data_IF_959052831539
#
_entry.id   IF_959052831539
#
_cell.length_a   1.000
_cell.length_b   1.000
_cell.length_c   1.000
_cell.angle_alpha   90.00
_cell.angle_beta   90.00
_cell.angle_gamma   90.00
#
_symmetry.space_group_name_H-M   'P 1'
#
loop_
_entity.id
_entity.type
_entity.pdbx_description
1 polymer ?
#
# COMPACT_ATOMS: atom_id res chain seq x y z
N UNK A 1 -17.45 9.01 -11.45
CA UNK A 1 -16.64 7.77 -11.74
C UNK A 1 -15.07 7.74 -10.61
N UNK A 2 -15.53 6.26 -10.73
CA UNK A 2 -14.99 5.56 -9.25
C UNK A 2 -13.42 5.21 -9.55
N UNK A 3 -12.30 5.31 -9.00
CA UNK A 3 -10.68 5.02 -9.08
C UNK A 3 -10.20 4.18 -8.12
N UNK A 4 -9.49 3.64 -8.63
CA UNK A 4 -9.41 2.38 -7.37
C UNK A 4 -7.46 2.63 -7.29
N UNK A 5 -7.07 2.93 -5.92
CA UNK A 5 -5.79 3.21 -5.80
C UNK A 5 -5.26 1.93 -5.00
N UNK A 6 -3.73 1.26 -5.86
CA UNK A 6 -3.32 0.58 -5.11
C UNK A 6 -1.79 0.98 -4.61
N UNK A 7 -1.33 0.35 -3.34
CA UNK A 7 -0.65 1.39 -2.72
C UNK A 7 0.12 0.52 -1.58
N UNK A 8 1.39 0.97 -1.49
CA UNK A 8 2.67 0.88 -0.64
C UNK A 8 2.97 1.60 0.11
N UNK A 9 2.93 1.03 1.44
CA UNK A 9 2.82 1.72 2.72
C UNK A 9 4.08 1.62 3.53
N UNK A 10 5.03 2.86 3.66
CA UNK A 10 6.18 1.98 4.25
C UNK A 10 6.01 2.43 5.70
N UNK A 11 6.48 1.39 7.02
CA UNK A 11 6.26 1.80 8.30
C UNK A 11 7.79 2.74 8.53
N UNK A 12 7.54 3.67 9.34
CA UNK A 12 8.27 4.81 10.13
C UNK A 12 9.31 4.09 11.25
N UNK A 13 8.45 3.59 11.71
CA UNK A 13 9.83 2.38 13.20
C UNK A 13 10.34 1.70 12.72
N UNK A 14 9.99 0.56 11.28
CA UNK A 14 10.59 -0.35 11.02
C UNK A 14 10.91 -0.60 9.52
N UNK A 15 11.28 -1.03 8.86
CA UNK A 15 11.57 -1.63 7.55
C UNK A 15 10.13 -2.14 6.79
N UNK A 16 9.21 -2.80 7.37
CA UNK A 16 8.14 -3.34 7.11
C UNK A 16 7.12 -2.84 5.84
N UNK A 17 6.72 -3.11 5.03
CA UNK A 17 6.10 -2.38 3.69
C UNK A 17 4.31 -2.93 3.69
N UNK A 18 3.59 -2.54 3.69
CA UNK A 18 2.11 -2.51 3.54
C UNK A 18 1.76 -2.82 2.20
N UNK A 19 0.87 -3.58 1.48
CA UNK A 19 0.42 -3.44 0.23
C UNK A 19 -0.82 -3.61 0.29
N UNK A 20 -2.15 -2.42 -0.25
CA UNK A 20 -3.42 -2.86 -0.20
C UNK A 20 -3.55 -2.04 -1.68
N UNK A 21 -5.40 -1.53 -1.24
CA UNK A 21 -6.16 -1.25 -2.46
C UNK A 21 -7.22 -0.51 -2.08
N UNK A 22 -7.95 0.60 -2.53
CA UNK A 22 -8.72 1.12 -1.80
C UNK A 22 -9.39 1.87 -2.87
N UNK A 23 -10.93 2.60 -2.84
CA UNK A 23 -11.34 3.65 -3.34
C UNK A 23 -11.36 4.83 -2.54
N UNK A 24 -10.54 4.94 -1.58
CA UNK A 24 -10.41 6.01 -0.96
C UNK A 24 -9.21 5.90 -0.18
N UNK A 25 -8.30 6.47 -0.41
CA UNK A 25 -6.99 6.69 -0.13
C UNK A 25 -6.55 7.47 1.30
N UNK A 26 -7.50 8.70 0.90
CA UNK A 26 -7.38 9.44 2.41
C UNK A 26 -7.92 8.21 3.52
N UNK A 27 -9.13 7.96 3.63
CA UNK A 27 -9.71 7.22 5.01
C UNK A 27 -8.71 6.26 5.14
N UNK A 28 -8.32 5.54 4.09
CA UNK A 28 -7.60 4.50 4.82
C UNK A 28 -6.24 4.54 5.62
N UNK A 29 -5.51 5.43 4.90
CA UNK A 29 -4.64 6.21 5.99
C UNK A 29 -4.82 6.93 6.85
N UNK A 30 -5.84 7.01 7.19
CA UNK A 30 -6.62 7.20 8.72
C UNK A 30 -6.43 6.13 9.17
N UNK A 31 -7.34 5.22 9.10
CA UNK A 31 -7.65 4.15 9.70
C UNK A 31 -5.97 3.03 9.91
N UNK A 32 -5.30 3.01 9.30
CA UNK A 32 -3.71 2.68 9.46
C UNK A 32 -3.04 3.76 10.35
N UNK A 33 -3.27 4.87 10.41
CA UNK A 33 -2.16 5.63 11.36
C UNK A 33 -3.11 5.73 12.92
N UNK A 34 -4.51 6.23 12.76
CA UNK A 34 -5.56 6.68 13.86
C UNK A 34 -5.75 5.50 14.54
N UNK A 35 -6.63 4.68 13.71
CA UNK A 35 -7.47 3.87 14.23
C UNK A 35 -7.01 2.14 13.79
N UNK A 36 -6.08 2.20 12.88
CA UNK A 36 -5.23 0.61 12.64
C UNK A 36 -5.46 -0.13 13.75
N UNK A 37 -6.12 -1.63 13.31
CA UNK A 37 -6.20 -2.55 13.98
C UNK A 37 -5.06 -3.72 13.58
N UNK A 38 -4.81 -4.65 14.40
CA UNK A 38 -3.91 -6.09 14.51
C UNK A 38 -2.41 -5.67 13.62
N UNK A 39 -1.99 -6.19 12.65
CA UNK A 39 -0.81 -6.04 12.25
C UNK A 39 -0.50 -4.51 11.78
N UNK A 40 -1.38 -3.39 10.73
CA UNK A 40 -1.15 -2.36 10.73
C UNK A 40 -0.97 -1.48 11.67
N UNK A 41 -1.49 -1.58 12.78
CA UNK A 41 -1.56 -0.92 14.26
C UNK A 41 -0.05 -1.35 14.75
N UNK A 42 0.32 -2.04 14.86
CA UNK A 42 1.65 -2.22 15.48
C UNK A 42 2.99 -1.69 14.94
N UNK A 43 2.91 -1.41 13.60
CA UNK A 43 3.82 -0.79 12.84
C UNK A 43 3.66 0.51 12.80
N UNK A 44 2.04 1.10 12.86
CA UNK A 44 2.45 2.44 12.41
C UNK A 44 3.49 3.95 13.24
N UNK A 45 3.58 5.01 12.29
CA UNK A 45 2.40 5.39 11.56
C UNK A 45 2.93 4.92 10.20
N UNK A 46 2.51 5.10 9.09
CA UNK A 46 2.69 4.40 7.89
C UNK A 46 3.07 5.29 7.02
N UNK A 47 4.14 5.59 5.70
CA UNK A 47 4.08 7.00 4.45
C UNK A 47 3.47 6.04 3.54
N UNK A 48 2.86 6.57 2.65
CA UNK A 48 2.72 6.15 1.22
C UNK A 48 4.18 6.38 0.73
N UNK A 49 4.32 5.68 0.11
CA UNK A 49 5.79 5.20 -0.92
C UNK A 49 5.54 5.17 -2.28
N UNK A 50 3.95 4.61 -2.87
CA UNK A 50 4.39 3.88 -4.33
C UNK A 50 2.49 4.13 -4.23
N UNK A 51 2.17 4.41 -5.05
CA UNK A 51 0.64 4.57 -5.78
C UNK A 51 0.64 4.46 -7.29
N UNK A 52 -0.69 3.18 -7.78
CA UNK A 52 -1.31 3.17 -9.07
C UNK A 52 -2.60 3.60 -9.13
N UNK A 53 -2.77 4.20 -10.06
CA UNK A 53 -4.53 4.13 -10.82
C UNK A 53 -4.91 3.33 -11.26
N UNK A 54 -6.48 2.51 -10.77
CA UNK A 54 -6.93 1.96 -11.52
C UNK A 54 -8.26 2.26 -11.85
N UNK A 55 -9.17 2.33 -12.72
CA UNK A 55 -10.71 2.26 -13.21
C UNK A 55 -11.31 1.12 -12.47
N UNK A 56 -10.82 0.04 -12.18
CA UNK A 56 -11.76 -1.30 -11.77
C UNK A 56 -11.09 -2.00 -10.76
N UNK A 57 -12.06 -2.36 -9.71
CA UNK A 57 -12.11 -3.37 -8.64
C UNK A 57 -10.53 -3.86 -8.92
N UNK A 58 -11.27 -5.21 -10.15
CA UNK A 58 -10.52 -5.84 -9.96
C UNK A 58 -9.09 -6.05 -10.87
N UNK A 59 -8.79 -4.69 -11.97
CA UNK A 59 -7.61 -4.39 -11.79
C UNK A 59 -6.77 -4.38 -10.39
N UNK A 60 -7.76 -3.53 -9.61
CA UNK A 60 -6.30 -2.93 -8.49
C UNK A 60 -6.28 -3.99 -7.63
N UNK A 61 -7.39 -4.79 -7.65
CA UNK A 61 -7.09 -6.89 -6.82
C UNK A 61 -5.99 -7.20 -7.34
N UNK A 62 -5.84 -7.47 -8.45
CA UNK A 62 -4.94 -7.99 -9.17
C UNK A 62 -3.57 -7.77 -8.77
N UNK A 63 -3.09 -5.97 -9.06
CA UNK A 63 -2.26 -5.82 -9.22
C UNK A 63 -1.91 -5.74 -7.69
N UNK A 64 -2.58 -5.69 -6.72
CA UNK A 64 -1.92 -5.53 -5.15
C UNK A 64 -1.87 -6.95 -5.13
N UNK A 65 -2.64 -7.79 -5.40
CA UNK A 65 -2.13 -9.59 -5.21
C UNK A 65 -0.50 -9.72 -5.59
N UNK A 66 -0.19 -9.01 -7.15
CA UNK A 66 0.98 -9.43 -7.61
C UNK A 66 2.09 -8.33 -6.76
N UNK A 67 1.63 -7.49 -6.57
CA UNK A 67 3.04 -6.85 -5.15
C UNK A 67 3.33 -7.82 -4.10
N UNK A 68 2.51 -8.69 -3.96
CA UNK A 68 2.63 -9.67 -2.54
C UNK A 68 3.77 -10.75 -3.49
N UNK A 69 3.66 -10.85 -4.54
CA UNK A 69 4.57 -11.98 -5.15
C UNK A 69 6.03 -11.71 -4.98
N UNK A 70 6.92 -12.43 -5.61
CA UNK A 70 8.32 -12.42 -5.48
C UNK A 70 8.52 -11.19 -6.44
N UNK A 71 8.39 -11.41 -7.49
CA UNK A 71 8.46 -10.06 -8.42
C UNK A 71 7.94 -8.57 -8.29
N UNK A 72 6.82 -8.57 -7.64
CA UNK A 72 6.83 -7.45 -6.92
C UNK A 72 7.13 -6.68 -5.67
N UNK A 73 7.26 -7.85 -4.67
CA UNK A 73 8.46 -7.16 -3.55
C UNK A 73 9.62 -6.95 -4.58
N UNK A 74 10.11 -7.13 -5.37
CA UNK A 74 11.59 -7.35 -6.16
C UNK A 74 11.65 -5.56 -6.79
N UNK A 75 10.09 -5.71 -7.31
CA UNK A 75 9.62 -4.34 -7.86
C UNK A 75 10.24 -2.91 -6.89
N UNK A 76 9.56 -3.54 -5.94
CA UNK A 76 9.17 -2.11 -4.76
C UNK A 76 10.66 -1.89 -4.46
N UNK A 77 10.91 -2.88 -3.58
CA UNK A 77 12.38 -3.07 -3.32
C UNK A 77 13.32 -2.07 -4.20
N UNK A 78 13.49 -2.01 -5.57
CA UNK A 78 14.13 -1.63 -6.57
C UNK A 78 14.04 0.02 -6.76
N UNK A 79 12.44 0.28 -6.53
CA UNK A 79 11.93 1.05 -6.66
C UNK A 79 12.32 2.17 -5.36
N UNK A 80 12.24 1.52 -4.26
CA UNK A 80 12.82 2.52 -3.33
C UNK A 80 14.21 2.90 -2.72
N UNK A 81 15.36 1.59 -3.77
CA UNK A 81 16.17 2.00 -3.80
C UNK A 81 16.25 3.13 -4.38
N UNK A 82 15.80 3.60 -5.86
CA UNK A 82 16.67 4.85 -6.56
C UNK A 82 16.11 6.25 -5.59
N UNK A 83 15.36 6.44 -4.74
CA UNK A 83 14.45 7.00 -3.97
C UNK A 83 15.43 7.67 -3.10
#
# INVERSE_FOLDING_TARGET
>A
MDEFVVYVLASNRTDRLYKGYTSNLIERMKSHNALGSGWTKRYRPWTVVYIEFYTTKGAAMAREKWFKSTSGRRFIRDFLKIL
#
